data_IF_126242234336
#
_entry.id   IF_126242234336
#
_cell.length_a   1.000
_cell.length_b   1.000
_cell.length_c   1.000
_cell.angle_alpha   90.00
_cell.angle_beta   90.00
_cell.angle_gamma   90.00
#
_symmetry.space_group_name_H-M   'P 1'
#
loop_
_entity.id
_entity.type
_entity.pdbx_description
1 polymer ?
#
# COMPACT_ATOMS: atom_id res chain seq x y z
N UNK A 1 -6.22 9.65 -14.31
CA UNK A 1 -4.90 8.76 -14.99
C UNK A 1 -4.56 7.91 -13.88
N UNK A 2 -4.41 6.27 -14.74
CA UNK A 2 -4.09 5.22 -14.16
C UNK A 2 -3.52 5.31 -13.28
N UNK A 3 -3.43 3.96 -12.21
CA UNK A 3 -1.99 4.10 -11.07
C UNK A 3 -1.06 3.61 -11.81
N UNK A 4 0.41 4.47 -11.74
CA UNK A 4 1.52 3.85 -12.14
C UNK A 4 1.81 2.77 -11.53
N UNK A 5 2.33 1.35 -12.23
CA UNK A 5 3.15 -0.13 -11.33
C UNK A 5 4.12 0.54 -11.09
N UNK A 6 4.90 1.93 -10.52
CA UNK A 6 6.63 1.70 -10.53
C UNK A 6 6.49 2.43 -9.07
N UNK A 7 7.87 1.82 -8.31
CA UNK A 7 7.79 2.37 -7.47
C UNK A 7 8.14 4.15 -7.66
N UNK A 8 7.72 5.00 -6.18
CA UNK A 8 8.28 6.34 -6.44
C UNK A 8 10.08 6.85 -6.58
N UNK A 9 10.01 7.73 -6.53
CA UNK A 9 11.43 7.98 -6.67
C UNK A 9 11.68 8.54 -5.55
N UNK A 10 10.92 8.90 -4.43
CA UNK A 10 11.07 8.74 -3.23
C UNK A 10 11.58 7.70 -2.46
N UNK A 11 10.59 6.83 -2.27
CA UNK A 11 11.39 4.86 -2.57
C UNK A 11 12.47 4.79 -2.28
N UNK A 12 12.70 4.88 -3.67
CA UNK A 12 13.87 4.36 -4.79
C UNK A 12 15.22 5.51 -3.85
N UNK A 13 14.92 6.44 -3.85
CA UNK A 13 15.79 7.25 -3.02
C UNK A 13 15.89 6.99 -1.96
N UNK A 14 15.38 6.31 -0.67
CA UNK A 14 15.28 6.51 0.30
C UNK A 14 16.44 5.08 0.58
N UNK A 15 15.43 3.78 0.08
CA UNK A 15 16.60 2.72 0.45
C UNK A 15 16.48 2.00 -1.24
N UNK A 16 17.29 2.56 -1.59
CA UNK A 16 18.15 2.46 -3.05
C UNK A 16 18.35 0.36 -3.52
N UNK A 17 18.86 0.06 -2.55
CA UNK A 17 19.43 -1.18 -2.34
C UNK A 17 18.08 -2.12 -2.10
N UNK A 18 16.78 -1.47 -1.70
CA UNK A 18 16.09 -2.78 -1.57
C UNK A 18 14.76 -2.87 -3.09
N UNK A 19 15.39 -1.81 -4.69
CA UNK A 19 14.64 -1.67 -5.75
C UNK A 19 14.29 -2.99 -6.28
N UNK A 20 14.68 -4.34 -6.61
CA UNK A 20 13.99 -5.61 -6.68
C UNK A 20 12.34 -5.65 -6.08
N UNK A 21 12.66 -5.63 -4.32
CA UNK A 21 11.62 -5.46 -3.39
C UNK A 21 10.37 -4.21 -3.90
N UNK A 22 10.93 -3.23 -4.05
CA UNK A 22 10.17 -1.73 -4.36
C UNK A 22 9.35 -2.07 -5.70
N UNK A 23 9.70 -2.91 -6.88
CA UNK A 23 9.14 -2.93 -7.91
C UNK A 23 8.21 -4.33 -7.73
N UNK A 24 8.74 -5.24 -7.09
CA UNK A 24 8.20 -6.04 -6.57
C UNK A 24 6.09 -5.63 -6.41
N UNK A 25 6.67 -5.06 -4.96
CA UNK A 25 5.46 -4.24 -3.87
C UNK A 25 4.64 -3.12 -4.90
N UNK A 26 5.12 -2.62 -6.10
CA UNK A 26 4.85 -1.34 -7.07
C UNK A 26 3.64 -2.71 -8.09
N UNK A 27 4.41 -4.00 -8.44
CA UNK A 27 3.48 -4.58 -9.29
C UNK A 27 2.07 -5.28 -8.62
N UNK A 28 3.06 -5.70 -7.42
CA UNK A 28 1.26 -6.08 -6.90
C UNK A 28 0.49 -5.09 -6.12
N UNK A 29 0.79 -3.79 -5.84
CA UNK A 29 -0.43 -3.25 -5.96
C UNK A 29 -1.32 -2.70 -6.80
N UNK A 30 -0.42 -3.06 -8.38
CA UNK A 30 -1.32 -2.79 -9.20
C UNK A 30 -2.46 -4.46 -9.46
N UNK A 31 -1.85 -5.23 -9.30
CA UNK A 31 -2.67 -6.61 -9.05
C UNK A 31 -3.94 -6.05 -7.89
N UNK A 32 -3.76 -5.83 -6.70
CA UNK A 32 -4.56 -5.44 -5.94
C UNK A 32 -5.59 -4.50 -6.51
N UNK A 33 -5.38 -3.50 -7.30
CA UNK A 33 -6.66 -2.60 -7.91
C UNK A 33 -7.12 -3.38 -8.90
N UNK A 34 -6.37 -4.16 -9.82
CA UNK A 34 -7.04 -4.84 -10.93
C UNK A 34 -8.39 -5.44 -10.16
N UNK A 35 -8.05 -6.29 -8.88
CA UNK A 35 -9.15 -7.31 -8.50
C UNK A 35 -9.95 -6.26 -7.36
N UNK A 36 -9.67 -4.96 -7.20
CA UNK A 36 -10.42 -4.12 -6.02
C UNK A 36 -12.11 -4.91 -6.86
N UNK A 37 -12.46 -5.07 -7.57
CA UNK A 37 -14.10 -4.57 -7.64
C UNK A 37 -14.53 -6.81 -7.58
N UNK A 38 -13.31 -7.73 -7.57
CA UNK A 38 -13.54 -9.07 -7.32
C UNK A 38 -13.54 -9.08 -5.62
N UNK A 39 -12.87 -8.03 -5.16
CA UNK A 39 -12.73 -8.43 -3.42
C UNK A 39 -13.87 -7.35 -3.02
N UNK A 40 -14.59 -6.71 -3.59
CA UNK A 40 -15.97 -5.80 -3.41
C UNK A 40 -17.40 -7.01 -3.40
N UNK A 41 -17.07 -7.97 -3.88
CA UNK A 41 -18.09 -8.87 -4.07
C UNK A 41 -17.90 -10.67 -3.61
N UNK A 42 -16.44 -10.28 -2.50
CA UNK A 42 -16.07 -10.73 -1.45
C UNK A 42 -15.73 -12.35 -2.10
N UNK A 43 -14.89 -12.20 -3.14
CA UNK A 43 -14.16 -12.93 -4.16
C UNK A 43 -12.57 -12.17 -4.09
N UNK A 44 -11.91 -11.98 -2.87
CA UNK A 44 -10.58 -11.06 -2.83
C UNK A 44 -9.52 -11.79 -3.22
N UNK A 45 -8.87 -12.42 -3.83
CA UNK A 45 -7.68 -12.87 -4.32
C UNK A 45 -6.41 -12.65 -4.45
N UNK A 46 -6.42 -11.52 -3.38
CA UNK A 46 -4.91 -10.65 -2.50
C UNK A 46 -5.31 -10.26 -1.64
N UNK A 47 -4.00 -10.04 -0.74
CA UNK A 47 -3.91 -9.74 0.43
C UNK A 47 -4.16 -8.29 0.86
N UNK A 48 -4.87 -8.48 1.43
CA UNK A 48 -4.94 -6.67 1.84
C UNK A 48 -4.16 -5.81 2.73
N UNK A 49 -3.84 -6.55 3.57
CA UNK A 49 -2.34 -6.26 4.41
C UNK A 49 -1.28 -5.92 3.55
N UNK A 50 -0.76 -6.90 2.53
CA UNK A 50 0.21 -6.46 1.58
C UNK A 50 -0.18 -5.75 0.49
N UNK A 51 -1.54 -5.39 0.22
CA UNK A 51 -1.87 -4.35 -0.61
C UNK A 51 -1.16 -2.82 -0.02
N UNK A 52 -1.63 -3.20 1.23
CA UNK A 52 -1.79 -1.78 1.84
C UNK A 52 0.21 -1.31 2.19
N UNK A 53 0.83 -2.23 2.34
CA UNK A 53 2.28 -2.46 2.74
C UNK A 53 2.39 -1.85 0.97
N UNK A 54 2.20 -2.47 0.10
CA UNK A 54 2.37 -2.19 -1.75
C UNK A 54 2.29 -1.40 -1.98
N UNK A 55 1.50 -0.06 -1.62
CA UNK A 55 0.58 1.07 -1.58
C UNK A 55 1.97 2.08 -1.60
N UNK A 56 2.63 1.99 -0.54
CA UNK A 56 3.46 3.01 0.19
C UNK A 56 4.49 3.09 -0.90
N UNK A 57 5.05 1.70 -1.36
CA UNK A 57 6.42 1.45 -2.56
C UNK A 57 5.80 2.94 -3.93
N UNK A 58 4.37 2.74 -4.10
CA UNK A 58 3.73 3.32 -5.13
C UNK A 58 4.12 4.76 -5.07
N UNK A 59 3.16 5.21 -3.84
CA UNK A 59 2.51 6.64 -3.54
C UNK A 59 3.49 7.51 -2.50
N UNK A 60 3.93 8.55 -3.13
CA UNK A 60 4.65 9.07 -2.31
C UNK A 60 3.64 10.24 -0.81
N UNK A 61 3.16 9.25 -0.52
CA UNK A 61 2.20 10.45 0.41
C UNK A 61 3.29 9.80 1.72
N UNK A 62 4.14 11.21 2.27
CA UNK A 62 4.73 11.24 2.80
C UNK A 62 4.22 11.07 4.41
N UNK A 63 4.21 10.41 5.41
CA UNK A 63 3.66 10.04 6.68
C UNK A 63 2.37 9.43 6.51
N UNK A 64 1.49 9.45 5.70
CA UNK A 64 0.34 8.18 5.93
C UNK A 64 -0.19 7.85 4.99
N UNK A 65 -0.10 6.36 5.56
CA UNK A 65 -1.13 5.36 4.07
C UNK A 65 -2.16 5.57 4.46
N UNK A 66 -2.92 6.03 5.67
CA UNK A 66 -4.55 6.01 5.81
C UNK A 66 -4.92 7.15 4.77
N UNK A 67 -4.25 8.22 4.83
CA UNK A 67 -4.63 9.41 3.60
C UNK A 67 -4.10 9.13 2.73
N UNK A 68 -3.27 8.32 1.96
CA UNK A 68 -2.91 8.17 0.70
C UNK A 68 -3.74 6.89 0.32
N UNK A 69 -4.68 6.07 1.00
CA UNK A 69 -5.54 5.09 0.39
C UNK A 69 -6.55 5.80 0.20
N UNK A 70 -7.27 6.59 1.04
CA UNK A 70 -8.23 7.86 0.81
C UNK A 70 -8.17 8.72 -0.42
N UNK A 71 -7.00 9.10 -1.01
CA UNK A 71 -6.86 9.83 -2.61
C UNK A 71 -7.03 8.89 -3.65
N UNK A 72 -6.87 7.92 -3.43
CA UNK A 72 -6.48 6.93 -4.81
C UNK A 72 -8.16 6.61 -4.24
N UNK A 73 -8.93 5.83 -2.99
CA UNK A 73 -10.01 6.43 -3.42
C UNK A 73 -11.17 6.98 -4.17
N UNK A 74 -10.65 8.52 -3.54
CA UNK A 74 -11.53 9.43 -4.07
C UNK A 74 -11.11 9.83 -5.32
N UNK A 75 -10.44 9.18 -6.18
CA UNK A 75 -9.97 8.99 -7.60
C UNK A 75 -11.34 8.36 -7.68
N UNK A 76 -11.60 7.26 -7.65
CA UNK A 76 -12.94 6.25 -8.05
C UNK A 76 -12.01 5.08 -8.86
N UNK A 77 -10.94 5.15 -8.01
CA UNK A 77 -9.66 4.03 -8.79
C UNK A 77 -10.31 3.07 -7.32
N UNK A 78 -11.00 3.10 -6.67
CA UNK A 78 -11.01 1.79 -5.68
C UNK A 78 -12.39 1.98 -5.53
N UNK A 79 -13.28 0.90 -5.42
CA UNK A 79 -14.75 0.78 -4.30
C UNK A 79 -14.58 0.42 -2.82
N UNK A 80 -15.46 0.85 -2.45
CA UNK A 80 -15.33 0.93 -0.87
C UNK A 80 -15.37 -0.09 0.03
N UNK A 81 -15.84 -1.57 -0.15
CA UNK A 81 -15.38 -1.99 1.27
C UNK A 81 -13.62 -2.88 0.88
N UNK A 82 -13.54 -2.39 -0.84
CA UNK A 82 -11.87 -2.75 -0.59
C UNK A 82 -11.31 -1.86 0.12
N UNK A 83 -11.54 -0.42 -0.42
CA UNK A 83 -10.96 1.01 0.10
C UNK A 83 -11.08 0.61 2.26
N UNK A 84 -11.82 -0.03 2.64
CA UNK A 84 -12.30 -0.08 4.06
C UNK A 84 -11.35 -1.16 4.51
N UNK A 85 -11.06 -1.89 3.79
CA UNK A 85 -10.50 -3.25 4.08
C UNK A 85 -9.00 -2.91 4.26
N UNK A 86 -8.55 -2.19 3.06
CA UNK A 86 -7.27 -1.38 3.00
C UNK A 86 -6.90 -0.58 4.09
N UNK A 87 -7.72 0.12 4.53
CA UNK A 87 -7.59 1.57 5.15
C UNK A 87 -7.34 0.47 6.69
N UNK A 88 -8.36 -0.50 7.40
CA UNK A 88 -8.19 -1.15 8.13
C UNK A 88 -7.06 -1.87 8.53
N UNK A 89 -6.14 -2.43 7.57
CA UNK A 89 -4.97 -3.20 7.18
C UNK A 89 -4.10 -2.40 7.43
N UNK A 90 -3.99 -1.30 6.52
CA UNK A 90 -2.80 -0.02 7.03
C UNK A 90 -2.90 0.35 8.29
N UNK A 91 -4.26 0.58 9.07
CA UNK A 91 -4.51 1.06 10.40
C UNK A 91 -3.63 0.08 11.55
N UNK A 92 -3.66 -0.40 11.16
CA UNK A 92 -2.89 -1.85 12.08
C UNK A 92 -1.38 -1.68 11.64
N UNK A 93 -1.14 -1.90 10.74
CA UNK A 93 0.39 -1.40 9.97
C UNK A 93 0.62 -0.47 10.99
N UNK A 94 0.03 0.64 11.09
CA UNK A 94 0.93 1.75 11.69
C UNK A 94 0.42 2.05 13.09
N UNK A 95 0.05 1.14 13.63
CA UNK A 95 -0.89 0.68 15.42
C UNK A 95 -1.70 2.84 15.52
N UNK A 96 -2.15 2.67 14.65
CA UNK A 96 -2.92 4.02 15.06
C UNK A 96 -2.41 5.61 15.03
N UNK A 97 -0.87 5.36 14.79
CA UNK A 97 0.39 6.95 14.47
C UNK A 97 -0.31 7.50 13.40
N UNK A 98 -0.80 9.10 14.07
CA UNK A 98 -1.32 9.89 13.14
C UNK A 98 -0.47 10.59 11.49
N UNK A 99 1.20 9.92 12.35
CA UNK A 99 2.23 10.78 11.36
C UNK A 99 3.25 9.65 11.60
N UNK A 100 4.18 9.24 10.52
CA UNK A 100 5.21 8.17 10.57
C UNK A 100 6.53 8.77 9.89
N UNK A 101 7.67 9.35 9.62
CA UNK A 101 8.30 9.92 8.71
C UNK A 101 8.69 8.27 8.01
N UNK A 102 8.37 8.80 6.29
CA UNK A 102 8.47 8.11 5.43
C UNK A 102 9.35 6.99 5.15
N UNK A 103 11.33 6.98 5.99
CA UNK A 103 11.74 6.18 5.99
C UNK A 103 11.34 4.74 6.80
N UNK A 104 10.63 5.76 7.86
CA UNK A 104 10.22 4.78 8.83
C UNK A 104 9.05 4.00 8.26
N UNK A 105 8.33 4.47 7.67
CA UNK A 105 6.92 3.67 7.06
C UNK A 105 7.28 2.63 6.07
N UNK A 106 8.51 3.68 4.84
CA UNK A 106 8.67 2.53 4.49
C UNK A 106 9.46 1.10 4.53
N UNK A 107 10.09 1.23 5.62
CA UNK A 107 10.66 0.38 6.36
C UNK A 107 9.83 -1.01 6.91
N UNK A 108 8.46 -0.34 7.78
CA UNK A 108 7.39 -1.29 8.38
C UNK A 108 6.79 -1.80 7.09
N UNK A 109 6.61 -1.20 5.63
CA UNK A 109 5.61 -1.66 4.48
C UNK A 109 6.57 -2.87 3.78
N UNK A 110 7.77 -2.68 3.85
CA UNK A 110 8.86 -4.03 3.37
C UNK A 110 8.82 -5.05 4.37
N UNK A 111 8.73 -4.67 5.78
CA UNK A 111 8.74 -5.81 6.71
C UNK A 111 7.21 -6.39 6.60
N UNK A 112 5.97 -5.53 6.39
CA UNK A 112 4.89 -6.50 6.20
C UNK A 112 4.38 -7.06 5.11
N UNK A 113 5.31 -6.54 3.89
CA UNK A 113 5.19 -6.66 2.87
C UNK A 113 5.91 -8.49 2.47
N UNK A 114 6.76 -8.70 3.29
CA UNK A 114 7.60 -10.03 3.17
C UNK A 114 6.98 -10.78 4.28
N UNK A 115 5.47 -10.62 4.91
CA UNK A 115 5.10 -11.56 5.79
C UNK A 115 5.35 -11.25 7.50
N UNK A 116 6.08 -10.14 7.47
CA UNK A 116 6.16 -10.12 9.20
C UNK A 116 4.93 -9.90 10.02
N UNK A 117 4.18 -10.95 10.54
CA UNK A 117 3.52 -10.75 11.68
C UNK A 117 3.87 -10.02 12.58
N UNK A 118 3.12 -8.73 13.47
CA UNK A 118 3.27 -7.84 14.49
C UNK A 118 2.33 -8.98 15.87
N UNK A 119 3.19 -9.90 16.42
CA UNK A 119 2.98 -10.51 17.75
C UNK A 119 2.02 -9.46 18.47
#
# INVERSE_FOLDING_TARGET
MGIACKPSEAALSVMPYLRPLLDEMANYWCLCVKYADRCERGECPVDLAKCAAAYVAVLNERGSVVRGNYYVHARGELPDKFYEGLAKAASRMVRGARYLPYEILLALAVHYFLGGNII
#
